data_IF_217454973852
#
_entry.id   IF_217454973852
#
_cell.length_a   1.000
_cell.length_b   1.000
_cell.length_c   1.000
_cell.angle_alpha   90.00
_cell.angle_beta   90.00
_cell.angle_gamma   90.00
#
_symmetry.space_group_name_H-M   'P 1'
#
loop_
_entity.id
_entity.type
_entity.pdbx_description
1 polymer ?
#
# COMPACT_ATOMS: atom_id res chain seq x y z
N UNK A 1 7.64 15.25 7.77
CA UNK A 1 6.99 14.05 8.24
C UNK A 1 7.72 12.51 8.41
N UNK A 2 7.10 11.46 9.22
CA UNK A 2 8.14 10.16 9.24
C UNK A 2 6.56 9.71 8.81
N UNK A 3 7.64 8.49 6.99
CA UNK A 3 6.94 7.63 7.20
C UNK A 3 7.54 5.78 6.76
N UNK A 4 6.98 5.11 7.20
CA UNK A 4 7.64 4.08 7.07
C UNK A 4 6.43 2.68 6.60
N UNK A 5 7.35 1.57 6.34
CA UNK A 5 6.79 0.50 6.50
C UNK A 5 7.08 -0.64 7.26
N UNK A 6 6.53 -1.95 7.28
CA UNK A 6 6.69 -2.97 7.73
C UNK A 6 6.78 -4.06 7.06
N UNK A 7 7.98 -4.90 6.99
CA UNK A 7 8.08 -5.93 6.54
C UNK A 7 8.36 -7.32 6.92
N UNK A 8 7.43 -8.08 7.32
CA UNK A 8 7.18 -9.64 7.95
C UNK A 8 6.79 -10.41 6.74
N UNK A 9 6.78 -11.45 8.05
CA UNK A 9 6.35 -12.79 6.77
C UNK A 9 4.63 -13.20 8.23
N UNK A 10 3.89 -13.10 7.00
CA UNK A 10 2.60 -13.57 7.59
C UNK A 10 2.40 -15.27 7.82
N UNK A 11 1.63 -15.52 8.77
CA UNK A 11 1.58 -17.00 8.88
C UNK A 11 0.08 -17.24 8.28
N UNK A 12 -0.10 -17.99 6.95
CA UNK A 12 -1.10 -18.31 6.60
C UNK A 12 -2.79 -18.49 7.62
N UNK A 13 -3.48 -18.06 7.65
CA UNK A 13 -5.20 -18.43 8.35
C UNK A 13 -4.90 -17.53 9.88
N UNK A 14 -3.48 -17.86 10.59
CA UNK A 14 -3.48 -17.26 11.43
C UNK A 14 -3.32 -15.84 11.85
N UNK A 15 -4.74 -15.06 11.61
CA UNK A 15 -5.38 -13.54 12.23
C UNK A 15 -4.43 -13.12 13.42
N UNK A 16 -5.16 -13.83 14.62
CA UNK A 16 -4.69 -12.94 15.82
C UNK A 16 -2.85 -13.24 16.06
N UNK A 17 -2.44 -14.08 15.35
CA UNK A 17 -0.92 -14.01 15.87
C UNK A 17 -0.09 -12.93 14.70
N UNK A 18 -0.51 -12.92 13.77
CA UNK A 18 -0.29 -11.45 12.35
C UNK A 18 -0.62 -10.71 13.15
N UNK A 19 -1.40 -10.18 13.78
CA UNK A 19 -2.00 -8.92 14.62
C UNK A 19 -1.25 -8.60 15.59
N UNK A 20 -0.88 -9.90 16.63
CA UNK A 20 0.13 -9.30 17.69
C UNK A 20 1.35 -9.41 17.21
N UNK A 21 1.66 -9.72 15.89
CA UNK A 21 2.84 -9.57 15.33
C UNK A 21 3.35 -7.89 15.05
N UNK A 22 1.90 -7.39 13.91
CA UNK A 22 2.28 -6.36 13.43
C UNK A 22 2.31 -5.13 14.58
N UNK A 23 1.00 -5.57 15.49
CA UNK A 23 1.37 -4.42 16.41
C UNK A 23 2.78 -4.37 17.30
N UNK A 24 3.52 -5.32 17.22
CA UNK A 24 4.71 -4.83 17.93
C UNK A 24 5.69 -4.06 17.19
N UNK A 25 5.87 -4.21 15.69
CA UNK A 25 6.69 -3.14 14.55
C UNK A 25 5.69 -1.81 15.07
N UNK A 26 3.92 -1.82 15.17
CA UNK A 26 3.80 -0.30 14.89
C UNK A 26 4.20 0.02 16.47
N UNK A 27 4.47 -0.23 17.37
CA UNK A 27 4.98 0.25 18.49
C UNK A 27 6.51 0.69 18.43
N UNK A 28 6.91 0.02 17.66
CA UNK A 28 8.36 0.01 17.24
C UNK A 28 8.85 1.39 16.58
N UNK A 29 7.48 1.45 15.27
CA UNK A 29 7.50 2.49 14.41
C UNK A 29 6.67 3.54 15.27
N UNK A 30 6.09 3.66 16.44
CA UNK A 30 5.37 5.05 16.98
C UNK A 30 7.11 5.31 17.77
N UNK A 31 8.04 4.66 18.54
CA UNK A 31 9.48 4.55 19.07
C UNK A 31 9.72 5.71 18.23
N UNK A 32 10.26 5.46 17.06
CA UNK A 32 10.43 6.16 15.90
C UNK A 32 9.95 7.72 15.68
N UNK A 33 8.46 7.73 16.40
CA UNK A 33 8.06 8.79 16.17
C UNK A 33 7.02 8.95 14.23
N UNK A 34 6.91 7.87 13.91
CA UNK A 34 6.18 7.98 12.79
C UNK A 34 4.74 8.42 13.01
N UNK A 35 4.49 9.11 11.60
CA UNK A 35 2.88 9.71 11.09
C UNK A 35 2.44 8.52 10.30
N UNK A 36 3.00 7.80 9.92
CA UNK A 36 2.75 7.02 8.59
C UNK A 36 3.27 5.66 8.60
N UNK A 37 2.37 4.42 8.56
CA UNK A 37 3.34 3.26 8.79
C UNK A 37 2.51 2.25 7.54
N UNK A 38 2.85 1.95 6.20
CA UNK A 38 2.37 0.71 5.20
C UNK A 38 2.50 -0.40 5.87
N UNK A 39 1.46 -1.41 6.52
CA UNK A 39 1.45 -2.76 6.20
C UNK A 39 1.19 -3.17 5.00
N UNK A 40 2.33 -4.81 4.66
CA UNK A 40 1.64 -5.75 3.62
C UNK A 40 -0.03 -6.06 3.19
N UNK A 41 0.56 -6.45 1.84
CA UNK A 41 -0.98 -6.90 1.02
C UNK A 41 -1.47 -7.64 2.44
N UNK A 42 -2.54 -8.18 2.84
CA UNK A 42 -3.44 -9.35 3.12
C UNK A 42 -2.67 -9.84 4.31
N UNK A 43 -2.12 -9.04 4.96
CA UNK A 43 -1.06 -8.99 6.13
C UNK A 43 -1.61 -10.03 7.33
N UNK A 44 -3.17 -9.95 7.41
CA UNK A 44 -3.48 -10.35 9.01
C UNK A 44 -3.97 -12.23 8.51
N UNK A 45 -4.29 -12.28 7.23
CA UNK A 45 -4.46 -13.74 6.22
C UNK A 45 -3.32 -14.55 5.94
N UNK A 46 -2.93 -13.96 5.23
CA UNK A 46 -1.89 -14.52 4.12
C UNK A 46 -2.13 -14.36 3.07
N UNK A 47 -1.78 -15.02 1.67
CA UNK A 47 -2.17 -14.41 0.59
C UNK A 47 -2.28 -15.92 -0.34
N UNK A 48 -1.73 -17.09 0.03
CA UNK A 48 -2.01 -18.54 -0.70
C UNK A 48 -3.05 -18.81 -0.47
N UNK A 49 -4.24 -18.68 -0.61
CA UNK A 49 -5.65 -19.28 -0.79
C UNK A 49 -5.66 -20.49 -1.66
N UNK A 50 -6.10 -21.83 -0.91
CA UNK A 50 -6.84 -22.67 -1.70
C UNK A 50 -8.21 -23.19 -1.92
N UNK A 51 -9.03 -22.34 -1.26
CA UNK A 51 -10.82 -22.80 -1.31
C UNK A 51 -11.56 -21.14 -1.02
N UNK A 52 -12.47 -21.15 -1.70
CA UNK A 52 -13.07 -20.27 -1.50
C UNK A 52 -13.83 -20.88 0.59
N UNK A 53 -13.60 -21.38 1.02
CA UNK A 53 -13.56 -21.80 2.17
C UNK A 53 -12.78 -21.30 3.34
N UNK A 54 -11.32 -21.25 2.82
CA UNK A 54 -10.54 -19.92 3.26
C UNK A 54 -10.72 -18.54 3.49
N UNK A 55 -11.23 -18.23 2.58
CA UNK A 55 -11.22 -16.75 2.12
C UNK A 55 -12.68 -16.30 3.05
N UNK A 56 -13.74 -17.03 2.81
CA UNK A 56 -15.19 -16.54 3.82
C UNK A 56 -14.64 -16.89 5.07
N UNK A 57 -13.42 -18.03 5.63
CA UNK A 57 -13.39 -17.83 7.01
C UNK A 57 -12.59 -17.06 7.73
N UNK A 58 -11.36 -16.30 6.62
CA UNK A 58 -10.71 -15.49 7.00
C UNK A 58 -11.28 -13.92 6.88
N UNK A 59 -12.00 -13.92 5.61
CA UNK A 59 -12.33 -12.40 5.42
C UNK A 59 -12.81 -11.72 6.88
N UNK A 60 -13.28 -10.47 6.51
CA UNK A 60 -13.67 -9.48 7.77
C UNK A 60 -14.02 -8.16 7.08
N UNK A 61 -15.38 -7.82 7.71
CA UNK A 61 -16.34 -6.84 7.21
C UNK A 61 -15.13 -5.37 7.42
N UNK A 62 -15.29 -3.96 6.88
CA UNK A 62 -14.76 -3.10 6.99
C UNK A 62 -15.22 -1.72 7.09
N UNK A 63 -15.77 -0.93 8.35
CA UNK A 63 -14.07 -1.24 9.68
C UNK A 63 -14.47 -2.46 11.06
N UNK A 64 -15.89 -3.15 10.92
CA UNK A 64 -15.97 -3.77 12.03
C UNK A 64 -15.24 -4.59 12.27
N UNK A 65 -15.00 -5.46 11.60
CA UNK A 65 -13.48 -6.45 11.45
C UNK A 65 -12.67 -6.04 12.92
N UNK A 66 -12.30 -7.86 13.42
CA UNK A 66 -11.35 -7.72 14.77
C UNK A 66 -10.00 -7.13 14.68
N UNK A 67 -9.31 -7.00 13.31
CA UNK A 67 -8.10 -6.44 12.48
C UNK A 67 -8.69 -4.81 12.44
N UNK A 68 -9.12 -4.41 11.76
CA UNK A 68 -10.00 -3.42 11.94
C UNK A 68 -9.78 -2.61 12.76
N UNK A 69 -10.78 -2.91 13.98
CA UNK A 69 -10.98 -2.27 15.28
C UNK A 69 -9.80 -1.79 15.91
N UNK A 70 -9.34 -3.44 16.16
CA UNK A 70 -7.41 -3.42 16.73
C UNK A 70 -6.91 -2.26 16.51
N UNK A 71 -6.72 -2.35 14.79
CA UNK A 71 -6.05 -0.86 14.28
C UNK A 71 -6.29 0.32 14.82
N UNK A 72 -7.66 0.49 14.46
CA UNK A 72 -8.29 1.71 14.92
C UNK A 72 -7.68 2.21 16.23
N UNK A 73 -8.28 1.57 17.28
CA UNK A 73 -8.01 1.47 18.56
C UNK A 73 -6.06 2.15 18.76
N UNK A 74 -5.52 1.30 18.00
CA UNK A 74 -4.15 1.18 18.28
C UNK A 74 -3.71 2.88 17.40
N UNK A 75 -4.00 3.67 16.21
CA UNK A 75 -3.86 4.57 15.33
C UNK A 75 -4.23 5.55 16.09
N UNK A 76 -5.51 5.92 16.72
CA UNK A 76 -6.14 7.01 18.13
C UNK A 76 -5.09 6.98 19.52
N UNK A 77 -4.70 5.55 19.81
CA UNK A 77 -3.73 6.02 20.67
C UNK A 77 -2.45 6.15 20.61
N UNK A 78 -1.87 6.44 19.49
CA UNK A 78 -0.63 6.49 19.17
C UNK A 78 -0.45 7.78 18.16
N UNK A 79 -1.88 8.50 17.61
CA UNK A 79 -1.77 9.69 16.98
C UNK A 79 -1.07 8.80 15.25
N UNK A 80 -1.35 7.61 14.98
CA UNK A 80 -0.42 7.22 13.96
C UNK A 80 -1.68 6.64 13.01
N UNK A 81 -1.37 6.93 11.17
CA UNK A 81 -1.75 6.62 10.14
C UNK A 81 -1.37 5.18 9.84
N UNK A 82 -2.32 4.67 9.60
CA UNK A 82 -2.22 3.11 8.48
C UNK A 82 -2.86 2.87 7.57
N UNK A 83 -1.87 2.44 7.02
CA UNK A 83 -2.97 1.48 5.48
C UNK A 83 -2.51 0.06 5.46
N UNK A 84 -3.82 -0.67 5.95
CA UNK A 84 -3.16 -1.73 6.27
C UNK A 84 -4.11 -2.88 4.76
N UNK A 85 -3.01 -3.94 4.53
CA UNK A 85 -3.85 -5.25 3.83
C UNK A 85 -4.78 -5.83 3.93
N UNK A 86 -6.32 -6.24 3.66
CA UNK A 86 -6.89 -6.50 4.36
C UNK A 86 -7.59 -7.59 3.49
N UNK A 87 -8.20 -9.09 3.80
CA UNK A 87 -8.91 -9.96 3.02
C UNK A 87 -10.88 -9.17 3.85
N UNK A 88 -10.99 -8.14 2.66
CA UNK A 88 -12.73 -7.90 3.05
C UNK A 88 -13.59 -9.10 2.76
N UNK A 89 -14.89 -8.52 3.34
CA UNK A 89 -16.26 -8.91 3.27
C UNK A 89 -16.60 -7.97 2.62
N UNK A 90 -17.66 -7.78 1.99
CA UNK A 90 -18.72 -6.82 1.86
C UNK A 90 -19.86 -7.93 1.45
N UNK A 91 -21.18 -7.94 1.73
CA UNK A 91 -22.27 -9.01 1.74
C UNK A 91 -21.50 -10.03 1.21
N UNK A 92 -22.37 -10.77 0.13
CA UNK A 92 -21.73 -12.30 -0.41
C UNK A 92 -20.42 -11.85 -1.40
N UNK A 93 -19.42 -10.69 -1.75
CA UNK A 93 -18.59 -10.08 -2.40
C UNK A 93 -17.12 -10.47 -1.51
N UNK A 94 -15.97 -10.72 -2.05
CA UNK A 94 -14.98 -10.75 -1.21
C UNK A 94 -13.79 -9.87 -2.05
N UNK A 95 -12.78 -9.20 -1.24
CA UNK A 95 -11.99 -8.17 -2.04
C UNK A 95 -10.83 -8.32 -1.26
N UNK A 96 -9.38 -8.30 -2.09
CA UNK A 96 -8.36 -7.66 -1.91
C UNK A 96 -8.29 -6.34 -1.11
N UNK A 97 -8.15 -5.66 -0.02
CA UNK A 97 -8.25 -4.32 0.19
C UNK A 97 -6.89 -4.03 0.90
N UNK A 98 -6.86 -2.73 0.70
CA UNK A 98 -6.24 -1.70 1.77
C UNK A 98 -7.06 -1.13 2.23
N UNK A 99 -7.26 -0.55 3.79
CA UNK A 99 -7.43 0.24 4.87
C UNK A 99 -6.44 0.96 5.62
N UNK A 100 -6.98 2.75 4.69
CA UNK A 100 -6.16 3.88 5.26
C UNK A 100 -6.73 4.30 6.86
N UNK A 101 -6.86 3.58 7.74
CA UNK A 101 -7.01 3.99 8.92
C UNK A 101 -6.27 4.96 9.42
N UNK A 102 -7.36 6.12 9.93
CA UNK A 102 -6.41 8.03 10.22
C UNK A 102 -6.18 7.81 11.31
N UNK A 103 -5.44 8.49 12.05
CA UNK A 103 -5.04 9.36 13.58
C UNK A 103 -6.20 9.26 14.32
N UNK A 104 -7.21 9.93 13.78
CA UNK A 104 -8.72 10.42 14.30
C UNK A 104 -9.63 9.06 14.28
N UNK A 105 -9.05 7.54 14.13
CA UNK A 105 -9.94 6.34 14.02
C UNK A 105 -10.86 6.53 12.66
N UNK A 106 -10.61 7.31 11.74
CA UNK A 106 -11.66 7.73 10.45
C UNK A 106 -10.61 6.20 9.77
N UNK A 107 -11.84 5.61 8.84
CA UNK A 107 -11.42 4.35 7.92
C UNK A 107 -11.69 4.59 6.12
N UNK A 108 -10.60 4.34 5.66
CA UNK A 108 -11.03 5.13 4.02
C UNK A 108 -10.50 3.32 3.87
N UNK A 109 -10.93 2.95 2.18
CA UNK A 109 -11.03 1.72 1.69
C UNK A 109 -10.60 1.64 0.19
N UNK A 110 -9.91 1.26 -0.40
CA UNK A 110 -9.50 0.98 -1.50
C UNK A 110 -9.07 -0.64 -1.52
N UNK A 111 -10.23 -0.95 -2.91
CA UNK A 111 -10.17 -2.09 -3.26
C UNK A 111 -9.42 -2.71 -4.90
N UNK A 112 -8.55 -3.35 -4.47
CA UNK A 112 -7.75 -4.10 -5.61
C UNK A 112 -8.50 -3.88 -7.27
N UNK A 113 -7.98 -2.68 -7.88
CA UNK A 113 -8.77 -3.15 -8.89
C UNK A 113 -7.91 -4.57 -9.77
N UNK A 114 -6.74 -4.58 -9.64
CA UNK A 114 -6.33 -5.27 -11.10
C UNK A 114 -5.31 -6.72 -10.24
N UNK A 115 -6.50 -7.44 -10.41
CA UNK A 115 -6.46 -9.21 -9.73
C UNK A 115 -5.36 -9.55 -10.28
N UNK A 116 -4.14 -10.29 -9.84
CA UNK A 116 -3.14 -11.06 -9.78
C UNK A 116 -3.75 -12.71 -9.96
N UNK A 117 -3.08 -13.36 -10.81
CA UNK A 117 -3.15 -14.97 -10.94
C UNK A 117 -4.57 -15.26 -10.76
N UNK A 118 -4.07 -16.48 -9.12
CA UNK A 118 -5.47 -16.92 -8.95
C UNK A 118 -6.87 -16.28 -8.01
N UNK A 119 -6.01 -14.71 -7.89
CA UNK A 119 -6.73 -13.40 -6.72
C UNK A 119 -7.78 -13.81 -7.72
N UNK A 120 -8.54 -13.44 -9.46
CA UNK A 120 -9.30 -13.35 -10.21
C UNK A 120 -10.38 -14.89 -9.83
N UNK A 121 -10.12 -15.66 -8.62
CA UNK A 121 -11.25 -16.57 -8.27
C UNK A 121 -11.64 -16.69 -7.24
N UNK A 122 -10.90 -15.88 -6.11
CA UNK A 122 -10.99 -15.25 -4.93
C UNK A 122 -11.87 -14.44 -4.88
N UNK A 123 -11.28 -13.29 -5.46
CA UNK A 123 -11.57 -11.67 -5.37
C UNK A 123 -12.56 -11.15 -6.44
N UNK A 124 -13.37 -10.47 -6.04
CA UNK A 124 -13.79 -9.58 -7.17
C UNK A 124 -12.94 -8.45 -7.22
N UNK A 125 -13.20 -7.89 -8.59
CA UNK A 125 -12.16 -6.57 -8.86
C UNK A 125 -12.67 -5.62 -8.31
N UNK A 126 -11.75 -4.33 -7.75
CA UNK A 126 -12.22 -3.03 -7.43
C UNK A 126 -13.57 -2.42 -8.40
N UNK A 127 -14.19 -2.00 -7.17
CA UNK A 127 -15.76 -1.10 -8.02
C UNK A 127 -15.27 0.17 -7.69
N UNK A 128 -14.50 0.45 -7.05
CA UNK A 128 -14.41 1.85 -6.49
C UNK A 128 -13.41 2.78 -7.48
N UNK A 129 -13.54 4.20 -7.90
CA UNK A 129 -12.66 5.23 -8.63
C UNK A 129 -11.40 4.97 -7.76
N UNK A 130 -10.20 5.02 -8.43
CA UNK A 130 -8.97 5.55 -7.79
C UNK A 130 -8.85 7.22 -6.98
N UNK A 131 -8.78 7.21 -5.84
CA UNK A 131 -9.07 8.22 -4.86
C UNK A 131 -8.00 8.23 -4.16
N UNK A 132 -7.82 9.90 -4.18
CA UNK A 132 -6.73 10.44 -3.01
C UNK A 132 -7.53 11.14 -1.59
N UNK A 133 -6.77 10.22 -0.65
CA UNK A 133 -7.23 10.71 1.05
C UNK A 133 -6.17 11.74 1.51
N UNK A 134 -6.94 12.22 2.38
CA UNK A 134 -6.55 13.69 2.95
C UNK A 134 -6.16 13.38 4.55
N UNK A 135 -4.61 13.81 5.15
CA UNK A 135 -4.14 13.70 6.22
C UNK A 135 -3.81 14.88 6.90
N UNK A 136 -3.48 15.11 7.93
CA UNK A 136 -3.12 16.12 8.48
C UNK A 136 -2.06 16.69 7.87
N UNK A 137 -1.17 15.77 7.33
CA UNK A 137 0.58 16.09 7.13
C UNK A 137 0.81 16.03 5.82
N UNK A 138 -0.76 14.42 4.98
CA UNK A 138 0.36 14.35 3.20
C UNK A 138 -1.12 14.12 2.98
N UNK A 139 -1.26 14.52 1.54
CA UNK A 139 -2.42 13.36 0.42
C UNK A 139 -1.86 12.29 0.02
N UNK A 140 -2.84 11.30 0.64
CA UNK A 140 -1.96 9.79 0.03
C UNK A 140 -2.81 8.96 -0.87
N UNK A 141 -2.57 8.71 -1.63
CA UNK A 141 -2.97 7.39 -3.04
C UNK A 141 -2.59 6.31 -2.37
N UNK A 142 -3.48 5.01 -2.92
CA UNK A 142 -3.56 3.99 -2.79
C UNK A 142 -3.78 3.29 -3.83
N UNK A 143 -2.94 2.26 -3.73
CA UNK A 143 -2.65 1.19 -4.78
C UNK A 143 -2.49 -0.21 -4.03
N UNK A 144 -2.50 -2.00 -4.77
CA UNK A 144 -2.07 -2.52 -4.05
C UNK A 144 -1.68 -3.87 -4.99
N UNK A 145 -0.39 -3.98 -4.72
CA UNK A 145 1.12 -5.35 -5.54
C UNK A 145 0.51 -4.93 -7.17
N UNK A 146 0.07 -6.11 -7.94
CA UNK A 146 -0.46 -6.25 -8.95
C UNK A 146 -0.76 -4.70 -9.72
N UNK A 147 -1.55 -3.59 -8.96
CA UNK A 147 -1.67 -2.62 -9.38
C UNK A 147 -0.16 -1.74 -10.20
N UNK A 148 0.90 -2.03 -9.63
CA UNK A 148 2.23 -1.63 -10.13
C UNK A 148 2.22 -1.83 -11.67
N UNK A 149 1.87 -2.63 -11.63
CA UNK A 149 1.95 -3.08 -13.99
C UNK A 149 1.60 -2.53 -14.61
N UNK A 150 0.39 -1.08 -14.11
CA UNK A 150 -0.56 -0.68 -14.71
C UNK A 150 0.03 0.89 -14.48
N UNK A 151 1.18 1.94 -15.27
CA UNK A 151 1.21 3.54 -15.24
C UNK A 151 0.51 4.14 -14.93
N UNK A 152 -1.45 3.78 -15.70
CA UNK A 152 -1.85 4.70 -15.40
C UNK A 152 -2.37 4.86 -13.50
N UNK A 153 -2.23 3.44 -12.73
CA UNK A 153 -2.75 4.08 -11.81
C UNK A 153 -2.06 5.06 -10.41
N UNK A 154 -0.46 4.71 -10.62
CA UNK A 154 -0.12 5.90 -10.00
C UNK A 154 -0.20 7.36 -10.58
N UNK A 155 -0.24 7.54 -12.14
CA UNK A 155 -0.43 8.49 -12.85
C UNK A 155 -1.77 8.97 -12.61
N UNK A 156 -2.79 8.61 -12.88
CA UNK A 156 -4.07 8.77 -11.88
C UNK A 156 -4.04 9.51 -10.31
N UNK A 157 -3.57 8.56 -9.81
CA UNK A 157 -3.44 9.15 -7.94
C UNK A 157 -2.52 10.68 -8.38
N UNK A 158 -1.56 10.70 -8.82
CA UNK A 158 -0.44 11.81 -8.80
C UNK A 158 -1.42 13.02 -9.24
N UNK A 159 -1.76 12.51 -10.63
CA UNK A 159 -2.79 13.66 -11.28
C UNK A 159 -3.95 14.43 -10.27
N UNK A 160 -4.26 13.26 -9.42
CA UNK A 160 -5.40 14.18 -8.40
C UNK A 160 -4.84 14.48 -6.98
N UNK A 161 -3.22 14.89 -7.27
CA UNK A 161 -2.50 15.65 -6.04
C UNK A 161 -1.90 14.53 -5.31
N UNK A 162 -2.28 13.27 -5.20
CA UNK A 162 -1.23 12.42 -4.62
C UNK A 162 0.05 13.04 -4.08
N UNK A 163 0.68 12.70 -3.04
CA UNK A 163 1.93 13.69 -2.60
C UNK A 163 2.75 12.04 -2.26
N UNK A 164 2.01 11.11 -1.85
CA UNK A 164 2.84 9.67 -1.16
C UNK A 164 1.81 8.28 -1.86
N UNK A 165 2.38 7.53 -2.25
CA UNK A 165 1.36 6.59 -3.10
C UNK A 165 1.90 5.54 -2.03
N UNK A 166 0.95 4.99 -1.33
CA UNK A 166 1.29 3.52 -0.33
C UNK A 166 0.63 2.41 -0.97
N UNK A 167 1.40 1.24 -1.07
CA UNK A 167 1.88 0.37 -1.92
C UNK A 167 1.90 -1.07 -1.21
N UNK A 168 1.11 -1.33 -0.18
CA UNK A 168 0.78 -2.98 0.33
C UNK A 168 0.78 -3.84 -0.81
N UNK A 169 1.79 -5.06 -0.37
CA UNK A 169 2.51 -5.74 -1.59
C UNK A 169 2.36 -7.37 -1.21
N UNK A 170 2.32 -8.15 -2.15
CA UNK A 170 3.12 -9.29 -2.00
C UNK A 170 3.55 -9.67 -3.18
N UNK A 171 4.64 -9.50 -3.14
CA UNK A 171 5.58 -9.56 -4.55
C UNK A 171 6.41 -10.75 -4.81
N UNK A 172 5.98 -11.29 -5.78
CA UNK A 172 6.99 -12.73 -6.56
C UNK A 172 7.64 -12.65 -7.55
N UNK A 173 7.33 -11.33 -8.07
CA UNK A 173 8.40 -11.09 -9.45
C UNK A 173 9.34 -10.04 -8.57
N UNK A 174 10.82 -9.75 -9.80
CA UNK A 174 11.16 -9.12 -9.26
C UNK A 174 11.81 -7.52 -9.74
N UNK A 175 10.57 -7.56 -10.26
CA UNK A 175 10.72 -6.07 -11.14
C UNK A 175 9.96 -5.17 -10.21
N UNK A 176 8.98 -5.10 -9.42
CA UNK A 176 8.35 -4.19 -9.05
C UNK A 176 9.39 -2.92 -7.86
N UNK A 177 10.15 -3.41 -7.68
CA UNK A 177 11.04 -2.56 -6.81
C UNK A 177 11.81 -1.21 -7.59
N UNK A 178 12.23 -1.92 -9.04
CA UNK A 178 12.79 -1.13 -10.20
C UNK A 178 12.19 0.17 -10.75
N UNK A 179 10.78 -0.80 -11.03
CA UNK A 179 10.11 -0.33 -11.75
C UNK A 179 9.45 0.87 -10.72
N UNK A 180 9.45 1.25 -9.50
CA UNK A 180 9.10 2.09 -8.67
C UNK A 180 9.58 3.22 -8.54
N UNK A 181 11.24 3.10 -8.74
CA UNK A 181 12.24 4.31 -8.95
C UNK A 181 11.50 5.19 -10.24
N UNK A 182 11.08 4.86 -11.34
CA UNK A 182 10.79 5.31 -12.71
C UNK A 182 9.62 5.83 -12.63
N UNK A 183 8.76 5.67 -11.80
CA UNK A 183 7.36 5.40 -11.24
C UNK A 183 6.89 6.90 -10.44
N UNK A 184 8.24 7.11 -9.36
CA UNK A 184 8.54 7.73 -8.89
C UNK A 184 8.52 8.95 -9.45
N UNK A 185 9.76 8.98 -10.85
CA UNK A 185 10.32 10.69 -10.65
C UNK A 185 9.16 11.28 -11.90
N UNK A 186 8.47 9.70 -12.73
CA UNK A 186 7.84 10.28 -14.08
C UNK A 186 6.64 10.70 -13.34
N UNK A 187 6.22 10.74 -11.99
CA UNK A 187 4.82 11.34 -11.26
C UNK A 187 5.41 12.10 -10.13
N UNK A 188 6.47 12.36 -9.96
CA UNK A 188 7.03 13.53 -8.73
C UNK A 188 6.26 13.37 -7.69
N UNK A 189 6.21 12.12 -6.77
CA UNK A 189 5.64 11.23 -6.14
C UNK A 189 6.67 9.89 -4.72
N UNK A 190 5.85 10.51 -3.72
CA UNK A 190 7.06 9.51 -2.62
C UNK A 190 5.88 7.82 -3.18
N UNK A 191 7.05 6.62 -3.08
CA UNK A 191 5.94 5.29 -3.46
C UNK A 191 6.59 4.40 -2.07
N UNK A 192 5.97 4.28 -1.26
CA UNK A 192 6.24 3.44 -0.15
C UNK A 192 6.08 1.85 -0.48
N UNK A 193 6.65 1.10 -1.07
CA UNK A 193 6.14 -0.09 -1.06
C UNK A 193 6.34 -1.09 0.42
N UNK A 194 5.47 -1.54 0.45
CA UNK A 194 5.70 -2.22 1.90
C UNK A 194 5.05 -4.10 1.55
N UNK A 195 6.15 -4.83 1.62
CA UNK A 195 5.81 -5.88 0.96
C UNK A 195 6.33 -6.60 2.10
N UNK A 196 5.63 -8.23 1.83
CA UNK A 196 5.97 -9.51 2.91
C UNK A 196 7.53 -10.37 2.31
N UNK A 197 7.94 -11.04 3.21
CA UNK A 197 9.13 -11.65 3.11
C UNK A 197 8.69 -13.72 3.05
N UNK A 198 9.71 -14.47 3.07
CA UNK A 198 9.52 -15.34 3.36
C UNK A 198 8.99 -16.68 2.39
N UNK A 199 8.00 -17.69 2.91
CA UNK A 199 7.89 -18.52 1.80
C UNK A 199 6.47 -19.01 2.27
N UNK A 200 4.96 -19.03 1.48
CA UNK A 200 4.18 -19.20 2.34
C UNK A 200 3.33 -20.63 1.09
N UNK A 201 3.27 -21.69 1.64
CA UNK A 201 2.13 -22.59 0.69
C UNK A 201 3.36 -22.75 -0.37
N UNK A 202 4.88 -23.55 -0.22
CA UNK A 202 5.33 -23.51 -1.65
C UNK A 202 5.67 -22.02 -2.50
N UNK A 203 5.51 -20.69 -2.49
CA UNK A 203 5.34 -19.97 -2.96
C UNK A 203 6.27 -18.52 -2.51
N UNK A 204 6.93 -18.33 -2.64
CA UNK A 204 8.29 -17.64 -2.57
C UNK A 204 7.90 -15.76 -2.70
N UNK A 205 8.31 -15.08 -1.72
CA UNK A 205 8.10 -13.45 -2.03
C UNK A 205 9.60 -13.02 -2.03
N UNK A 206 9.55 -11.69 -2.29
CA UNK A 206 10.57 -10.94 -2.75
C UNK A 206 11.33 -10.10 -1.51
N UNK A 207 10.40 -10.19 -0.76
CA UNK A 207 11.34 -8.85 0.10
C UNK A 207 11.25 -7.71 -0.38
N UNK A 208 12.30 -7.11 0.16
CA UNK A 208 12.84 -5.50 -0.40
C UNK A 208 12.07 -4.76 -0.20
N UNK A 209 11.21 -4.11 0.60
CA UNK A 209 10.35 -3.46 0.78
C UNK A 209 10.62 -1.94 1.02
N UNK A 210 10.45 -1.04 0.53
CA UNK A 210 11.75 0.13 0.21
C UNK A 210 10.18 1.68 0.17
N UNK A 211 11.43 2.77 0.65
CA UNK A 211 10.60 3.76 0.24
C UNK A 211 11.40 4.52 -1.05
N UNK A 212 10.82 5.48 -1.95
CA UNK A 212 11.51 5.86 -3.19
C UNK A 212 10.67 7.38 -2.99
N UNK A 213 12.05 8.25 -3.28
CA UNK A 213 11.47 9.92 -3.39
C UNK A 213 11.34 10.34 -4.63
N UNK A 214 10.77 11.31 -4.42
CA UNK A 214 10.03 11.92 -6.17
C UNK A 214 11.84 12.44 -7.49
N UNK A 215 12.47 12.09 -7.02
CA UNK A 215 13.28 11.94 -7.50
C UNK A 215 14.23 11.08 -7.81
N UNK A 216 13.50 9.97 -7.58
CA UNK A 216 14.11 8.37 -7.47
C UNK A 216 15.28 8.06 -6.47
N UNK A 217 15.41 8.45 -5.53
CA UNK A 217 16.65 8.40 -4.34
C UNK A 217 15.59 7.67 -4.05
N UNK A 218 15.99 6.22 -3.51
CA UNK A 218 15.65 5.17 -2.75
C UNK A 218 16.08 5.89 -0.77
N UNK A 219 15.24 5.97 -0.21
CA UNK A 219 15.37 6.41 0.86
C UNK A 219 15.59 5.62 2.13
N UNK A 220 15.25 4.27 2.09
CA UNK A 220 15.01 3.17 2.80
C UNK A 220 14.79 1.69 2.00
N UNK A 221 15.45 0.89 2.44
CA UNK A 221 15.47 -0.47 1.60
C UNK A 221 15.58 -1.26 2.57
N UNK A 222 14.50 -2.53 2.86
CA UNK A 222 14.74 -3.42 3.44
C UNK A 222 15.55 -5.32 2.49
N UNK A 223 16.27 -5.92 3.46
CA UNK A 223 16.83 -7.29 2.61
C UNK A 223 16.21 -8.08 1.91
N UNK A 224 16.08 -9.25 1.17
CA UNK A 224 15.30 -10.40 0.83
C UNK A 224 14.18 -11.07 2.20
N UNK A 225 15.26 -10.64 2.76
CA UNK A 225 14.95 -11.80 4.21
C UNK A 225 14.89 -10.55 5.37
N UNK A 226 14.25 -11.35 6.45
CA UNK A 226 13.69 -10.58 7.53
C UNK A 226 12.89 -9.19 7.72
N UNK A 227 12.56 -9.76 9.36
CA UNK A 227 11.39 -8.95 9.75
C UNK A 227 11.89 -7.30 10.25
N UNK A 228 11.15 -6.27 9.56
CA UNK A 228 11.71 -5.05 10.32
C UNK A 228 10.51 -3.76 10.37
N UNK A 229 10.67 -2.83 10.52
CA UNK A 229 9.83 -1.55 10.02
C UNK A 229 11.41 -0.93 9.86
N UNK A 230 10.81 -0.19 9.09
CA UNK A 230 11.60 1.34 8.57
C UNK A 230 10.68 2.33 8.74
N UNK A 231 11.36 3.49 9.49
CA UNK A 231 10.88 4.78 9.20
C UNK A 231 12.01 5.53 8.63
N UNK A 232 11.70 6.88 7.88
CA UNK A 232 12.48 8.14 7.53
C UNK A 232 11.43 9.31 7.64
N UNK A 233 12.45 10.44 7.65
CA UNK A 233 11.88 11.72 7.58
C UNK A 233 11.94 12.29 6.03
N UNK A 234 10.75 12.59 5.79
CA UNK A 234 10.18 13.49 4.07
C UNK A 234 9.48 14.54 4.03
N UNK A 235 9.76 15.43 3.51
CA UNK A 235 9.15 16.79 2.80
C UNK A 235 7.80 16.01 2.50
N UNK A 236 6.42 16.32 2.71
CA UNK A 236 5.51 15.90 1.61
C UNK A 236 5.44 16.93 0.35
N UNK A 237 5.75 18.10 0.61
CA UNK A 237 5.54 19.16 0.03
C UNK A 237 6.88 19.25 -1.84
N UNK A 238 7.94 18.19 -1.09
CA UNK A 238 8.54 17.97 -2.20
C UNK A 238 7.97 17.42 -3.52
N UNK A 239 6.90 16.25 -3.59
CA UNK A 239 6.19 15.61 -4.12
C UNK A 239 5.28 16.62 -5.20
N UNK A 240 5.03 18.23 -4.77
CA UNK A 240 3.89 19.21 -5.35
C UNK A 240 4.53 19.91 -6.26
N UNK A 241 5.50 20.32 -6.15
CA UNK A 241 6.48 21.10 -7.57
C UNK A 241 6.52 19.45 -8.57
N UNK A 242 6.15 20.17 -10.08
CA UNK A 242 5.57 18.80 -11.19
C UNK A 242 6.59 19.42 -12.20
N UNK A 243 7.34 20.89 -11.90
CA UNK A 243 8.69 21.72 -12.78
C UNK A 243 9.99 20.96 -12.81
N UNK A 244 9.57 20.82 -14.11
CA UNK A 244 11.71 20.03 -14.02
C UNK A 244 13.11 21.12 -14.37
N UNK A 245 12.24 21.91 -15.49
CA UNK A 245 13.19 23.25 -15.49
C UNK A 245 12.77 24.08 -15.81
N UNK A 246 13.30 25.36 -15.86
CA UNK A 246 12.26 26.84 -16.19
C UNK A 246 10.95 26.42 -17.51
N UNK A 247 10.95 26.15 -18.32
CA UNK A 247 9.88 26.39 -19.12
C UNK A 247 9.70 24.54 -19.69
N UNK A 248 9.44 23.65 -18.93
CA UNK A 248 8.95 22.53 -17.93
C UNK A 248 7.84 21.63 -17.02
N UNK A 249 7.20 21.75 -16.81
CA UNK A 249 6.05 20.72 -15.96
C UNK A 249 5.48 20.23 -16.63
N UNK A 250 5.80 19.01 -15.65
CA UNK A 250 4.92 17.30 -16.03
C UNK A 250 3.45 17.28 -16.37
N UNK A 251 2.84 18.21 -16.13
CA UNK A 251 1.49 18.18 -16.20
C UNK A 251 0.78 19.41 -17.37
N UNK A 252 1.61 20.40 -17.21
CA UNK A 252 1.42 21.19 -18.29
C UNK A 252 2.09 21.09 -19.41
N UNK A 253 2.79 20.38 -19.77
CA UNK A 253 3.13 19.65 -20.97
C UNK A 253 2.66 18.22 -21.44
N UNK A 254 1.15 18.20 -20.82
CA UNK A 254 1.00 16.87 -21.32
C UNK A 254 -0.34 17.05 -22.41
N UNK A 255 0.09 16.27 -23.68
CA UNK A 255 -0.75 16.74 -25.06
C UNK A 255 -2.33 15.56 -24.60
N UNK A 256 -2.87 15.94 -24.22
CA UNK A 256 -4.30 15.26 -23.39
C UNK A 256 -4.64 14.61 -24.87
N UNK A 257 -4.81 15.52 -25.98
CA UNK A 257 -5.44 15.47 -26.84
C UNK A 257 -5.35 14.19 -27.86
N UNK A 258 -3.72 13.73 -27.89
CA UNK A 258 -2.70 12.80 -28.34
C UNK A 258 -2.79 11.24 -27.62
N UNK A 259 -3.68 11.39 -26.32
CA UNK A 259 -3.42 10.30 -25.28
C UNK A 259 -5.22 9.46 -25.42
N UNK A 260 -5.89 9.98 -26.49
CA UNK A 260 -7.28 9.26 -26.82
C UNK A 260 -6.54 7.32 -27.09
N UNK A 261 -6.23 7.14 -27.30
CA UNK A 261 -5.54 5.41 -27.75
C UNK A 261 -5.62 5.08 -26.04
N UNK A 262 -5.42 5.17 -24.74
CA UNK A 262 -5.24 5.19 -23.69
C UNK A 262 -6.75 4.64 -22.98
N UNK A 263 -7.53 4.87 -23.78
CA UNK A 263 -8.84 4.64 -23.57
C UNK A 263 -9.67 3.56 -24.43
N UNK A 264 -9.02 2.80 -25.32
CA UNK A 264 -9.54 2.21 -25.91
C UNK A 264 -8.61 0.49 -25.60
#
# INVERSE_FOLDING_TARGET
MKIGYVQFQPQFGEKEKNLKRVLRFLKNGVQEEADLIILPELFNTGYVFRSMKEVEKLSEHIPEGETTKTLIHFAENNSLNIVAGICERDEDRFFNSAALISSDGNVSVYRKTHLFYKEKIWFSPGDRPFSVYETEKARLGIMICFDWFFPEVIRILALKGAQIICHPSNLMLPYCQTAMLGAAVQNRVFIITANRTGTERGVKFTGKSQIVAPDMRVLASSRRSGEEVKVVDVNPSDADSKRITEYNDLWDDRRTELYKSLLN
#
